data_IF_357591210675
#
_entry.id   IF_357591210675
#
_cell.length_a   1.000
_cell.length_b   1.000
_cell.length_c   1.000
_cell.angle_alpha   90.00
_cell.angle_beta   90.00
_cell.angle_gamma   90.00
#
_symmetry.space_group_name_H-M   'P 1'
#
loop_
_entity.id
_entity.type
_entity.pdbx_description
1 polymer ?
#
# COMPACT_ATOMS: atom_id res chain seq x y z
N UNK A 1 -22.69 -7.68 -28.51
CA UNK A 1 -22.37 -7.03 -27.41
C UNK A 1 -21.00 -7.30 -26.58
N UNK A 2 -19.92 -6.33 -26.61
CA UNK A 2 -18.95 -7.05 -25.80
C UNK A 2 -18.76 -6.85 -24.56
N UNK A 3 -18.04 -7.19 -23.57
CA UNK A 3 -18.74 -7.51 -22.47
C UNK A 3 -17.56 -6.24 -21.49
N UNK A 4 -18.21 -5.27 -21.28
CA UNK A 4 -17.27 -4.55 -20.01
C UNK A 4 -15.97 -4.29 -20.09
N UNK A 5 -15.95 -2.90 -20.56
CA UNK A 5 -14.77 -2.09 -20.38
C UNK A 5 -14.59 -1.92 -18.75
N UNK A 6 -14.41 -2.82 -17.48
CA UNK A 6 -14.04 -2.63 -16.58
C UNK A 6 -13.34 -1.20 -16.43
N UNK A 7 -13.91 -0.08 -15.93
CA UNK A 7 -13.15 1.08 -15.58
C UNK A 7 -11.90 0.73 -14.60
N UNK A 8 -10.90 1.40 -15.52
CA UNK A 8 -9.47 0.95 -14.97
C UNK A 8 -9.25 2.19 -13.55
N UNK A 9 -10.00 2.67 -13.48
CA UNK A 9 -9.89 3.87 -12.66
C UNK A 9 -10.65 3.31 -10.96
N UNK A 10 -11.24 2.48 -10.81
CA UNK A 10 -12.13 1.76 -9.81
C UNK A 10 -11.93 0.53 -9.48
N UNK A 11 -11.42 0.55 -8.28
CA UNK A 11 -11.45 -1.11 -7.50
C UNK A 11 -12.84 -1.72 -7.33
N UNK A 12 -12.66 -3.33 -7.68
CA UNK A 12 -14.12 -3.66 -6.93
C UNK A 12 -14.16 -4.10 -5.78
N UNK A 13 -15.65 -4.14 -4.99
CA UNK A 13 -15.54 -4.66 -3.62
C UNK A 13 -14.63 -5.67 -3.44
N UNK A 14 -14.65 -6.70 -3.77
CA UNK A 14 -13.82 -7.92 -4.32
C UNK A 14 -12.85 -7.52 -3.76
N UNK A 15 -12.22 -7.08 -5.22
CA UNK A 15 -10.81 -6.24 -4.49
C UNK A 15 -10.01 -5.82 -3.65
N UNK A 16 -11.43 -5.27 -2.94
CA UNK A 16 -11.09 -4.06 -1.71
C UNK A 16 -11.05 -5.52 -0.63
N UNK A 17 -12.03 -5.58 -0.65
CA UNK A 17 -12.24 -6.96 0.58
C UNK A 17 -11.22 -7.99 0.83
N UNK A 18 -10.91 -8.65 -0.23
CA UNK A 18 -10.03 -9.59 -0.20
C UNK A 18 -8.19 -9.12 0.03
N UNK A 19 -8.60 -7.81 -0.43
CA UNK A 19 -6.79 -7.27 0.59
C UNK A 19 -6.77 -6.59 1.82
N UNK A 20 -8.22 -6.49 2.22
CA UNK A 20 -8.31 -5.88 3.67
C UNK A 20 -8.36 -6.52 4.57
N UNK A 21 -9.11 -7.74 4.52
CA UNK A 21 -9.60 -9.16 5.15
C UNK A 21 -7.98 -9.67 6.33
N UNK A 22 -6.87 -9.95 5.53
CA UNK A 22 -5.81 -10.23 6.06
C UNK A 22 -5.09 -9.94 6.91
N UNK A 23 -6.01 -8.13 7.11
CA UNK A 23 -5.10 -7.23 8.09
C UNK A 23 -5.98 -6.78 9.03
N UNK A 24 -7.49 -7.42 9.60
CA UNK A 24 -8.26 -7.34 10.64
C UNK A 24 -7.75 -7.30 11.88
N UNK A 25 -6.98 -8.27 11.92
CA UNK A 25 -5.81 -8.96 13.39
C UNK A 25 -5.52 -7.85 13.64
N UNK A 26 -4.62 -7.21 13.02
CA UNK A 26 -3.85 -5.64 13.21
C UNK A 26 -4.76 -4.95 14.29
N UNK A 27 -6.07 -4.81 13.73
CA UNK A 27 -7.28 -4.10 14.35
C UNK A 27 -7.98 -4.24 15.66
N UNK A 28 -7.72 -4.95 15.92
CA UNK A 28 -8.62 -5.53 16.99
C UNK A 28 -8.98 -4.92 17.85
N UNK A 29 -8.03 -4.28 18.63
CA UNK A 29 -8.26 -3.23 19.59
C UNK A 29 -8.98 -1.55 19.21
N UNK A 30 -9.24 -1.52 17.51
CA UNK A 30 -9.42 -0.03 17.55
C UNK A 30 -10.50 0.19 16.53
N UNK A 31 -11.34 1.34 17.23
CA UNK A 31 -12.67 1.81 16.54
C UNK A 31 -12.40 1.78 15.29
N UNK A 32 -13.53 1.65 14.57
CA UNK A 32 -13.93 1.94 13.06
C UNK A 32 -12.82 3.21 12.68
N UNK A 33 -13.44 4.68 12.85
CA UNK A 33 -13.06 5.55 12.88
C UNK A 33 -11.21 5.29 13.01
N UNK A 34 -10.66 5.44 13.77
CA UNK A 34 -9.10 5.08 13.61
C UNK A 34 -8.93 3.86 12.79
N UNK A 35 -9.50 2.69 12.56
CA UNK A 35 -8.86 1.96 11.37
C UNK A 35 -9.53 2.15 10.06
N UNK A 36 -10.33 3.30 9.84
CA UNK A 36 -10.20 4.28 8.62
C UNK A 36 -9.48 5.20 8.29
N UNK A 37 -8.88 6.03 9.36
CA UNK A 37 -8.10 6.92 9.30
C UNK A 37 -6.54 6.42 8.94
N UNK A 38 -6.50 5.67 10.05
CA UNK A 38 -5.38 4.56 9.82
C UNK A 38 -4.52 4.19 7.85
N UNK A 39 -6.10 3.80 7.30
CA UNK A 39 -5.59 3.06 6.29
C UNK A 39 -6.26 3.94 5.32
N UNK A 40 -6.70 5.22 5.37
CA UNK A 40 -6.76 5.98 4.37
C UNK A 40 -5.25 6.82 4.82
N UNK A 41 -4.62 7.27 5.21
CA UNK A 41 -3.34 8.02 5.85
C UNK A 41 -2.39 7.35 5.20
N UNK A 42 -1.89 5.85 5.32
CA UNK A 42 -1.44 5.10 4.92
C UNK A 42 -1.67 5.03 3.63
N UNK A 43 -2.89 4.73 2.54
CA UNK A 43 -3.22 4.94 1.40
C UNK A 43 -2.48 6.24 0.55
N UNK A 44 -3.06 7.37 1.04
CA UNK A 44 -2.11 8.21 0.38
C UNK A 44 -0.98 8.84 0.45
N UNK A 45 0.19 8.59 1.77
CA UNK A 45 1.13 7.88 1.73
C UNK A 45 1.69 7.41 0.69
N UNK A 46 1.48 5.99 0.44
CA UNK A 46 1.61 5.44 -0.62
C UNK A 46 1.05 5.57 -2.20
N UNK A 47 0.18 6.35 -2.39
CA UNK A 47 -0.12 7.33 -3.31
C UNK A 47 1.14 8.26 -4.01
N UNK A 48 1.26 9.11 -2.38
CA UNK A 48 2.46 10.57 -2.94
C UNK A 48 3.89 9.39 -3.50
N UNK A 49 3.76 8.29 -3.05
CA UNK A 49 5.47 8.05 -3.24
C UNK A 49 5.28 7.37 -4.95
N UNK A 50 4.03 6.57 -5.48
CA UNK A 50 4.30 6.84 -6.34
C UNK A 50 4.10 7.55 -7.69
N UNK A 51 3.36 9.02 -7.15
CA UNK A 51 3.48 9.60 -8.01
C UNK A 51 4.81 10.53 -8.53
N UNK A 52 5.95 9.96 -7.63
CA UNK A 52 7.39 10.40 -7.51
C UNK A 52 7.99 9.89 -8.85
N UNK A 53 7.00 8.78 -8.75
CA UNK A 53 7.90 8.11 -9.79
C UNK A 53 6.52 7.81 -11.19
N UNK A 54 5.56 8.80 -11.16
CA UNK A 54 4.82 9.02 -12.30
C UNK A 54 3.64 7.67 -12.62
N UNK A 55 3.68 7.06 -11.62
CA UNK A 55 2.81 5.60 -11.61
C UNK A 55 1.27 5.87 -10.60
N UNK A 56 1.50 6.65 -10.09
CA UNK A 56 -0.08 6.97 -9.01
C UNK A 56 -1.16 6.31 -9.74
N UNK A 57 -1.74 6.25 -10.99
CA UNK A 57 -2.55 5.53 -11.60
C UNK A 57 -2.86 4.29 -11.73
N UNK A 58 -1.89 3.45 -11.36
CA UNK A 58 -1.34 1.75 -10.65
C UNK A 58 -2.55 1.44 -9.54
N UNK A 59 -2.45 2.67 -8.98
CA UNK A 59 -3.23 2.06 -7.61
C UNK A 59 -4.20 1.39 -7.64
N UNK A 60 -4.82 1.95 -8.48
CA UNK A 60 -6.55 1.01 -8.66
C UNK A 60 -6.36 -0.06 -9.54
N UNK A 61 -4.71 -0.83 -9.89
CA UNK A 61 -4.43 -2.06 -10.36
C UNK A 61 -5.16 -2.98 -9.07
N UNK A 62 -5.73 -4.06 -9.16
CA UNK A 62 -5.63 -5.31 -8.52
C UNK A 62 -4.73 -5.42 -7.63
N UNK A 63 -3.49 -5.96 -8.78
CA UNK A 63 -2.15 -6.45 -8.03
C UNK A 63 -1.41 -5.55 -7.23
N UNK A 64 -1.33 -4.17 -7.30
CA UNK A 64 -0.95 -2.95 -6.77
C UNK A 64 -1.33 -2.73 -5.93
N UNK A 65 -2.75 -2.87 -5.36
CA UNK A 65 -3.51 -2.22 -4.01
C UNK A 65 -3.33 -3.93 -3.35
N UNK A 66 -3.40 -4.33 -3.98
CA UNK A 66 -3.19 -5.90 -3.09
C UNK A 66 -1.81 -6.14 -2.30
N UNK A 67 -0.91 -5.78 -3.37
CA UNK A 67 0.76 -5.64 -2.65
C UNK A 67 0.93 -4.37 -1.89
N UNK A 68 0.59 -3.41 -2.26
CA UNK A 68 0.52 -2.01 -0.78
C UNK A 68 -0.36 -2.27 0.23
N UNK A 69 -1.82 -3.64 0.29
CA UNK A 69 -1.78 -3.53 1.22
C UNK A 69 -1.29 -4.94 2.24
N UNK A 70 -0.73 -5.76 1.25
CA UNK A 70 0.74 -7.05 2.19
C UNK A 70 1.26 -5.50 3.02
N UNK A 71 1.88 -4.79 1.98
CA UNK A 71 2.95 -4.44 2.73
C UNK A 71 2.74 -3.29 3.92
N UNK A 72 1.57 -2.83 4.21
CA UNK A 72 0.92 -2.29 5.96
C UNK A 72 1.62 -3.02 6.61
N UNK A 73 1.18 -4.42 6.40
CA UNK A 73 1.63 -4.80 7.45
C UNK A 73 2.94 -4.49 8.06
N UNK A 74 4.26 -4.64 7.56
CA UNK A 74 5.36 -4.33 7.54
C UNK A 74 5.93 -2.33 8.14
N UNK A 75 4.49 -2.25 6.96
CA UNK A 75 4.92 -0.46 7.48
C UNK A 75 4.37 0.29 8.70
N UNK A 76 3.46 -0.15 8.89
CA UNK A 76 2.33 0.19 10.46
C UNK A 76 3.09 -0.45 11.24
N UNK A 77 4.17 -1.22 11.73
CA UNK A 77 4.52 -1.81 12.96
C UNK A 77 6.07 -0.63 12.73
N UNK A 78 6.50 -0.20 11.87
CA UNK A 78 7.91 0.58 11.78
C UNK A 78 7.43 1.69 12.17
N UNK A 79 6.37 2.38 11.81
CA UNK A 79 5.45 3.81 11.72
C UNK A 79 5.14 3.28 13.84
N UNK A 80 4.61 2.26 14.11
CA UNK A 80 4.37 2.25 15.54
C UNK A 80 5.58 2.12 16.88
N UNK A 81 6.95 1.51 15.88
CA UNK A 81 8.27 1.47 16.09
C UNK A 81 8.80 2.85 16.32
N UNK A 82 8.46 3.34 15.34
CA UNK A 82 9.39 4.87 15.25
C UNK A 82 8.43 5.94 16.31
N UNK A 83 7.29 5.90 15.84
CA UNK A 83 6.87 7.58 16.21
C UNK A 83 5.32 6.76 16.97
N UNK A 84 5.22 5.59 17.50
CA UNK A 84 4.16 5.16 18.30
C UNK A 84 3.06 4.94 17.55
N UNK A 85 1.31 5.35 18.34
CA UNK A 85 0.59 4.90 17.95
C UNK A 85 0.13 6.45 16.65
N UNK A 86 1.04 7.16 16.25
CA UNK A 86 0.41 8.19 15.25
C UNK A 86 0.61 7.83 13.70
N UNK A 87 -0.47 7.52 13.50
CA UNK A 87 -0.43 6.76 12.33
C UNK A 87 -0.90 8.48 11.09
N UNK A 88 -0.11 9.24 11.09
CA UNK A 88 -0.29 10.26 10.06
C UNK A 88 0.60 9.75 8.95
N UNK A 89 -0.26 10.68 7.86
CA UNK A 89 0.60 10.93 6.06
C UNK A 89 1.84 11.07 6.56
N UNK A 90 2.03 12.02 7.38
CA UNK A 90 3.89 12.04 7.21
C UNK A 90 4.57 10.71 7.28
N UNK A 91 4.38 10.20 8.42
CA UNK A 91 4.91 9.24 9.76
C UNK A 91 5.02 8.09 8.47
N UNK A 92 3.81 7.90 7.65
CA UNK A 92 3.60 6.88 6.88
C UNK A 92 4.95 7.25 5.51
N UNK A 93 4.99 8.24 5.02
CA UNK A 93 5.96 8.96 3.98
C UNK A 93 7.54 8.47 4.44
N UNK A 94 7.68 8.72 5.74
CA UNK A 94 8.94 9.13 6.17
C UNK A 94 9.19 7.03 6.32
N UNK A 95 8.49 6.35 7.01
CA UNK A 95 8.94 4.80 6.34
C UNK A 95 8.95 4.43 5.26
N UNK A 96 7.75 5.27 4.06
CA UNK A 96 7.96 4.77 2.74
C UNK A 96 8.73 5.12 1.84
N UNK A 97 8.83 6.18 2.10
CA UNK A 97 10.12 6.79 1.08
C UNK A 97 11.48 6.23 0.55
N UNK A 98 12.27 5.62 1.55
CA UNK A 98 13.26 4.80 1.33
C UNK A 98 13.05 3.91 0.50
N UNK A 99 12.14 3.21 0.73
CA UNK A 99 11.52 2.19 -0.64
C UNK A 99 11.54 2.37 -1.76
N UNK A 100 10.85 3.30 -2.09
CA UNK A 100 10.88 4.14 -3.04
C UNK A 100 11.81 4.97 -3.91
N UNK A 101 13.26 5.25 -3.56
CA UNK A 101 14.04 5.59 -3.91
C UNK A 101 14.78 4.60 -5.09
N UNK A 102 14.53 3.27 -5.16
CA UNK A 102 15.09 2.44 -6.02
C UNK A 102 14.33 1.82 -6.38
N UNK A 103 13.12 2.25 -6.11
CA UNK A 103 11.59 1.67 -7.33
C UNK A 103 11.73 2.24 -8.29
N UNK A 104 10.89 1.24 -9.15
CA UNK A 104 11.06 0.74 -10.92
C UNK A 104 9.82 1.49 -10.84
N UNK A 105 9.38 2.59 -11.66
CA UNK A 105 8.10 2.63 -12.77
C UNK A 105 7.30 1.28 -13.62
N UNK A 106 8.08 0.35 -13.97
CA UNK A 106 7.81 -0.98 -14.31
C UNK A 106 7.65 -1.74 -13.15
N UNK A 107 7.98 -1.62 -11.74
CA UNK A 107 7.30 -2.72 -10.93
C UNK A 107 5.51 -2.56 -10.99
N UNK A 108 5.19 -1.52 -10.98
CA UNK A 108 3.80 -1.16 -10.84
C UNK A 108 2.91 -0.87 -12.64
N UNK A 109 3.50 -0.58 -13.58
CA UNK A 109 2.98 -0.36 -14.50
C UNK A 109 2.62 -2.25 -15.48
N UNK A 110 3.87 -3.02 -14.78
CA UNK A 110 3.62 -3.95 -15.68
C UNK A 110 4.06 -5.29 -14.48
N UNK A 111 3.23 -4.88 -13.05
CA UNK A 111 3.15 -6.22 -12.20
C UNK A 111 1.90 -7.45 -12.79
N UNK A 112 2.65 -8.51 -12.76
CA UNK A 112 1.91 -9.82 -12.90
C UNK A 112 1.42 -10.75 -11.80
N UNK A 113 2.10 -10.57 -10.52
CA UNK A 113 1.91 -11.10 -9.50
C UNK A 113 1.86 -10.72 -8.44
N UNK A 114 0.86 -10.36 -7.22
CA UNK A 114 0.99 -9.51 -5.96
C UNK A 114 2.13 -9.96 -5.43
N UNK A 115 2.74 -11.10 -4.94
CA UNK A 115 3.53 -11.67 -3.67
C UNK A 115 5.07 -11.10 -4.96
N UNK A 116 5.10 -10.89 -6.07
CA UNK A 116 6.42 -10.53 -6.64
C UNK A 116 6.51 -9.29 -6.41
N UNK A 117 5.31 -8.12 -6.78
CA UNK A 117 5.23 -6.98 -6.28
C UNK A 117 6.07 -6.20 -4.84
N UNK A 118 4.92 -7.52 -3.71
CA UNK A 118 5.37 -6.95 -2.40
C UNK A 118 6.94 -7.46 -2.08
N UNK A 119 7.06 -8.23 -2.44
CA UNK A 119 8.79 -9.30 -1.91
C UNK A 119 9.41 -8.23 -2.63
N UNK A 120 9.18 -7.50 -3.64
CA UNK A 120 10.61 -6.22 -3.83
C UNK A 120 10.46 -4.99 -3.41
N UNK A 121 9.06 -4.85 -3.11
CA UNK A 121 8.98 -3.32 -2.25
C UNK A 121 9.34 -3.90 -0.43
N UNK A 122 9.15 -4.84 -0.24
CA UNK A 122 9.39 -5.32 1.35
C UNK A 122 10.82 -5.74 1.31
N UNK A 123 11.39 -6.11 0.14
CA UNK A 123 13.02 -6.48 0.53
C UNK A 123 13.48 -4.61 0.46
N UNK A 124 13.22 -3.89 -0.56
CA UNK A 124 14.09 -2.73 -0.28
C UNK A 124 13.19 -1.33 1.02
N UNK A 125 12.57 -2.08 1.58
CA UNK A 125 11.77 -1.44 3.11
C UNK A 125 12.93 -2.33 3.86
N UNK A 126 13.30 -3.20 4.11
CA UNK A 126 14.24 -3.98 5.31
C UNK A 126 15.28 -3.70 4.52
N UNK A 127 15.81 -3.40 3.49
CA UNK A 127 17.80 -3.01 3.22
C UNK A 127 17.86 -1.01 3.94
N UNK A 128 16.34 -0.38 3.71
CA UNK A 128 16.98 0.33 5.04
C UNK A 128 17.09 0.96 6.20
N UNK A 129 16.48 -0.39 6.50
CA UNK A 129 16.28 -0.40 7.96
C UNK A 129 17.62 -1.05 9.00
N UNK A 130 19.50 -0.95 8.33
CA UNK A 130 19.98 -0.71 9.00
C UNK A 130 21.04 0.76 9.92
#
# INVERSE_FOLDING_TARGET
MSPATKSTTKLTRVTFNAALKPLFSIFKEKEIEEIYEIIRDYIHAFIACLAKIDVEQTITKPIVFRAAMQLFKSVVTRVRDRYGSDYTVDNFLDVLNPTFVKAKPSWFTHARAINNLYEKLEKELNDFTL
#
